data_IF_704262640393
#
_entry.id   IF_704262640393
#
_cell.length_a   1.000
_cell.length_b   1.000
_cell.length_c   1.000
_cell.angle_alpha   90.00
_cell.angle_beta   90.00
_cell.angle_gamma   90.00
#
_symmetry.space_group_name_H-M   'P 1'
#
loop_
_entity.id
_entity.type
_entity.pdbx_description
1 polymer ?
#
# COMPACT_ATOMS: atom_id res chain seq x y z
N UNK A 1 -33.58 -24.94 -22.69
CA UNK A 1 -33.53 -23.52 -21.95
C UNK A 1 -33.10 -24.59 -20.18
N UNK A 2 -33.08 -25.79 -20.31
CA UNK A 2 -32.41 -26.38 -19.21
C UNK A 2 -30.98 -26.28 -18.79
N UNK A 3 -29.90 -26.22 -19.43
CA UNK A 3 -28.79 -25.64 -19.48
C UNK A 3 -28.32 -24.53 -18.59
N UNK A 4 -29.01 -23.72 -19.21
CA UNK A 4 -29.12 -22.17 -18.52
C UNK A 4 -29.78 -21.78 -16.87
N UNK A 5 -30.64 -22.25 -16.71
CA UNK A 5 -31.00 -22.68 -15.47
C UNK A 5 -30.39 -23.33 -14.41
N UNK A 6 -29.55 -24.16 -14.87
CA UNK A 6 -28.69 -24.80 -13.63
C UNK A 6 -27.43 -23.67 -13.53
N UNK A 7 -26.95 -22.94 -14.66
CA UNK A 7 -25.76 -22.31 -14.05
C UNK A 7 -26.13 -21.25 -13.27
N UNK A 8 -27.40 -20.19 -13.39
CA UNK A 8 -28.36 -19.62 -12.63
C UNK A 8 -28.79 -19.99 -11.16
N UNK A 9 -29.06 -21.36 -11.07
CA UNK A 9 -29.14 -21.86 -9.81
C UNK A 9 -27.81 -22.57 -8.73
N UNK A 10 -26.61 -22.35 -9.14
CA UNK A 10 -25.92 -22.70 -8.48
C UNK A 10 -24.70 -21.10 -8.21
N UNK A 11 -25.35 -19.70 -8.25
CA UNK A 11 -24.87 -18.61 -8.33
C UNK A 11 -25.67 -18.59 -6.73
N UNK A 12 -24.44 -18.92 -5.22
CA UNK A 12 -24.94 -19.02 -4.02
C UNK A 12 -24.13 -17.26 -3.44
N UNK A 13 -24.65 -16.73 -2.74
CA UNK A 13 -24.70 -15.63 -1.70
C UNK A 13 -22.86 -15.80 -1.28
N UNK A 14 -22.55 -17.07 -1.22
CA UNK A 14 -20.99 -17.34 -0.83
C UNK A 14 -19.96 -17.28 -2.16
N UNK A 15 -20.50 -17.70 -3.41
CA UNK A 15 -19.73 -17.62 -4.55
C UNK A 15 -19.80 -15.70 -5.16
N UNK A 16 -21.14 -15.04 -4.73
CA UNK A 16 -20.49 -13.51 -5.06
C UNK A 16 -19.45 -13.17 -3.99
N UNK A 17 -19.93 -13.51 -2.57
CA UNK A 17 -18.52 -12.88 -1.75
C UNK A 17 -17.36 -12.89 -2.16
N UNK A 18 -17.21 -14.49 -2.67
CA UNK A 18 -15.56 -14.98 -3.22
C UNK A 18 -15.18 -14.22 -4.17
N UNK A 19 -16.13 -13.89 -5.28
CA UNK A 19 -16.05 -12.76 -6.43
C UNK A 19 -15.60 -11.42 -5.98
N UNK A 20 -16.71 -11.25 -5.70
CA UNK A 20 -16.43 -9.62 -4.81
C UNK A 20 -15.00 -9.61 -4.19
N UNK A 21 -14.52 -10.27 -3.08
CA UNK A 21 -13.08 -10.47 -2.64
C UNK A 21 -12.19 -10.27 -3.35
N UNK A 22 -12.23 -11.33 -4.67
CA UNK A 22 -11.44 -11.47 -5.60
C UNK A 22 -11.11 -10.17 -6.64
N UNK A 23 -12.43 -9.47 -6.49
CA UNK A 23 -12.27 -7.97 -7.97
C UNK A 23 -11.59 -7.27 -6.81
N UNK A 24 -11.57 -6.91 -5.38
CA UNK A 24 -11.03 -6.27 -4.61
C UNK A 24 -9.74 -6.20 -4.55
N UNK A 25 -8.97 -7.21 -4.06
CA UNK A 25 -7.61 -7.53 -4.51
C UNK A 25 -7.15 -7.51 -5.55
N UNK A 26 -8.02 -8.06 -6.71
CA UNK A 26 -7.36 -7.94 -8.13
C UNK A 26 -7.22 -6.34 -8.57
N UNK A 27 -8.13 -5.60 -7.69
CA UNK A 27 -7.63 -3.69 -8.07
C UNK A 27 -7.55 -3.21 -7.17
N UNK A 28 -6.95 -4.03 -6.56
CA UNK A 28 -5.71 -2.68 -5.10
C UNK A 28 -5.08 -2.18 -6.21
N UNK A 29 -4.42 -2.39 -7.27
CA UNK A 29 -3.44 -1.36 -7.92
C UNK A 29 -4.11 -0.10 -8.63
N UNK A 30 -5.36 -0.07 -8.84
CA UNK A 30 -6.16 0.53 -9.60
C UNK A 30 -6.45 2.35 -8.78
N UNK A 31 -6.53 3.63 -9.73
CA UNK A 31 -6.82 4.69 -9.58
C UNK A 31 -8.17 4.68 -9.78
N UNK A 32 -8.93 4.16 -10.39
CA UNK A 32 -10.23 4.12 -11.17
C UNK A 32 -11.29 5.34 -9.87
N UNK A 33 -11.46 6.96 -10.05
CA UNK A 33 -12.12 7.31 -8.92
C UNK A 33 -12.62 8.58 -9.70
N UNK A 34 -13.52 9.29 -9.18
CA UNK A 34 -13.80 10.78 -8.83
C UNK A 34 -13.39 11.93 -7.97
N UNK A 35 -12.41 12.10 -8.47
CA UNK A 35 -11.90 13.76 -7.56
C UNK A 35 -12.98 14.63 -7.72
N UNK A 36 -13.57 15.12 -6.16
CA UNK A 36 -14.24 16.48 -6.09
C UNK A 36 -13.58 17.53 -5.35
N UNK A 37 -13.68 18.65 -5.74
CA UNK A 37 -12.81 19.81 -5.44
C UNK A 37 -13.85 20.41 -4.32
N UNK A 38 -14.25 20.80 -3.64
CA UNK A 38 -14.70 21.61 -2.52
C UNK A 38 -13.63 22.62 -2.04
N UNK A 39 -14.38 23.80 -2.01
CA UNK A 39 -12.83 24.58 -1.38
C UNK A 39 -11.87 24.53 -0.01
N UNK A 40 -12.35 23.25 0.77
CA UNK A 40 -11.07 23.04 1.81
C UNK A 40 -9.78 22.10 0.99
N UNK A 41 -10.20 21.78 -0.15
CA UNK A 41 -9.09 21.25 -0.86
C UNK A 41 -8.30 22.29 -1.67
N UNK A 42 -8.63 23.35 -1.53
CA UNK A 42 -7.62 24.36 -1.77
C UNK A 42 -6.50 25.22 -1.23
N UNK A 43 -5.30 25.07 -1.61
CA UNK A 43 -4.32 25.81 -0.75
C UNK A 43 -4.08 27.14 -1.56
N UNK A 44 -3.89 28.17 -1.57
CA UNK A 44 -3.78 29.34 -2.36
C UNK A 44 -4.11 29.40 -3.81
N UNK A 45 -5.46 28.53 -3.77
CA UNK A 45 -6.48 28.39 -5.02
C UNK A 45 -5.67 27.26 -5.79
N UNK A 46 -4.62 26.60 -5.31
CA UNK A 46 -4.15 25.64 -6.36
C UNK A 46 -4.72 23.58 -5.68
N UNK A 47 -5.11 23.22 -6.33
CA UNK A 47 -6.24 21.55 -6.02
C UNK A 47 -5.11 21.29 -5.51
N UNK A 48 -5.13 20.30 -4.18
CA UNK A 48 -4.40 19.35 -3.27
C UNK A 48 -4.62 17.91 -3.54
N UNK A 49 -3.95 17.04 -3.69
CA UNK A 49 -4.91 16.22 -4.13
C UNK A 49 -4.52 15.22 -2.82
N UNK A 50 -4.37 15.21 -1.92
CA UNK A 50 -4.23 15.03 -0.62
C UNK A 50 -5.43 15.02 0.64
N UNK A 51 -6.55 16.53 -0.31
CA UNK A 51 -7.37 17.01 0.87
C UNK A 51 -8.50 16.26 -0.38
N UNK A 52 -8.92 16.53 -1.43
CA UNK A 52 -9.53 15.45 -2.11
C UNK A 52 -10.49 14.95 -1.91
N UNK A 53 -11.53 14.72 -1.68
CA UNK A 53 -12.45 13.49 -1.62
C UNK A 53 -12.35 12.87 -2.88
N UNK A 54 -12.33 11.28 -2.51
CA UNK A 54 -12.56 10.68 -4.20
C UNK A 54 -13.50 9.64 -3.61
N UNK A 55 -14.38 9.53 -4.43
CA UNK A 55 -14.90 7.73 -4.51
C UNK A 55 -14.50 7.10 -5.79
N UNK A 56 -13.52 6.27 -5.33
CA UNK A 56 -12.88 5.35 -5.78
C UNK A 56 -14.12 3.79 -6.35
N UNK A 57 -13.69 3.47 -7.57
CA UNK A 57 -14.60 2.39 -8.21
C UNK A 57 -14.56 0.63 -6.87
N UNK A 58 -13.43 1.04 -6.31
CA UNK A 58 -12.82 0.04 -5.50
C UNK A 58 -13.28 0.11 -3.96
N UNK A 59 -13.78 0.75 -3.57
CA UNK A 59 -14.80 1.53 -2.45
C UNK A 59 -16.11 0.96 -2.98
N UNK A 60 -17.00 1.02 -3.79
CA UNK A 60 -18.07 0.05 -4.21
C UNK A 60 -18.22 -1.19 -3.98
N UNK A 61 -16.72 -1.64 -4.77
CA UNK A 61 -16.75 -3.12 -4.52
C UNK A 61 -16.64 -3.59 -3.23
N UNK A 62 -15.98 -2.96 -2.11
CA UNK A 62 -15.75 -3.46 -1.16
C UNK A 62 -17.28 -3.09 -0.51
N UNK A 63 -17.74 -1.87 -0.07
CA UNK A 63 -19.07 -1.64 0.14
C UNK A 63 -20.27 -3.04 -0.03
N UNK A 64 -20.55 -3.44 -1.90
CA UNK A 64 -20.91 -4.63 -2.10
C UNK A 64 -20.73 -5.95 -1.33
N UNK A 65 -19.37 -6.05 -0.93
CA UNK A 65 -18.53 -7.26 -0.41
C UNK A 65 -19.02 -7.36 1.16
N UNK A 66 -18.61 -5.58 2.19
CA UNK A 66 -19.61 -6.20 3.70
C UNK A 66 -21.19 -6.41 3.23
N UNK A 67 -22.01 -5.64 2.49
CA UNK A 67 -23.39 -5.97 2.16
C UNK A 67 -23.34 -7.27 1.90
N UNK A 68 -22.86 -8.44 1.07
CA UNK A 68 -23.39 -9.97 0.56
C UNK A 68 -22.66 -10.27 2.42
N UNK A 69 -21.30 -10.16 2.93
CA UNK A 69 -21.15 -10.06 4.05
C UNK A 69 -22.10 -10.39 5.32
N UNK A 70 -23.10 -9.48 5.54
CA UNK A 70 -23.65 -9.02 6.70
C UNK A 70 -25.08 -9.81 6.49
N UNK A 71 -25.29 -9.79 4.69
CA UNK A 71 -26.58 -10.25 4.34
C UNK A 71 -26.63 -11.82 4.98
N UNK A 72 -25.35 -12.30 5.19
CA UNK A 72 -24.93 -13.74 5.49
C UNK A 72 -25.02 -13.84 6.58
N UNK A 73 -26.08 -12.61 7.44
CA UNK A 73 -25.91 -12.59 8.97
C UNK A 73 -24.12 -13.18 9.89
N UNK A 74 -23.07 -13.34 8.91
CA UNK A 74 -21.66 -12.89 9.65
C UNK A 74 -21.73 -12.25 10.58
N UNK A 75 -20.29 -12.31 11.38
CA UNK A 75 -20.43 -11.42 12.46
C UNK A 75 -18.60 -10.54 12.20
N UNK A 76 -18.02 -9.86 12.68
CA UNK A 76 -16.55 -9.04 12.84
C UNK A 76 -16.30 -10.14 13.70
N UNK A 77 -14.88 -10.66 13.94
CA UNK A 77 -14.31 -10.76 15.32
C UNK A 77 -14.08 -9.49 15.94
N UNK A 78 -14.54 -10.09 17.33
CA UNK A 78 -14.35 -8.56 18.40
C UNK A 78 -12.83 -8.32 18.75
N UNK A 79 -11.84 -8.44 18.59
CA UNK A 79 -10.98 -8.80 19.21
C UNK A 79 -10.22 -7.51 17.85
N UNK A 80 -9.99 -8.33 16.61
CA UNK A 80 -9.73 -7.23 15.42
C UNK A 80 -10.65 -5.93 15.37
N UNK A 81 -11.94 -6.28 15.12
CA UNK A 81 -13.15 -5.22 15.79
C UNK A 81 -12.46 -4.38 16.53
N UNK A 82 -12.33 -4.68 17.80
CA UNK A 82 -11.98 -3.89 18.92
C UNK A 82 -10.44 -3.08 18.88
N UNK A 83 -9.49 -3.25 17.73
CA UNK A 83 -8.24 -3.02 17.98
C UNK A 83 -8.56 -2.01 16.55
N UNK A 84 -9.68 -1.86 15.51
CA UNK A 84 -9.56 -1.36 14.43
C UNK A 84 -10.93 0.24 15.29
N UNK A 85 -11.60 -0.03 15.72
CA UNK A 85 -12.19 0.58 16.41
C UNK A 85 -11.87 1.96 17.51
N UNK A 86 -10.43 1.00 18.41
CA UNK A 86 -9.65 1.92 18.96
C UNK A 86 -8.68 2.74 17.62
N UNK A 87 -8.30 2.10 17.27
CA UNK A 87 -7.84 2.98 15.92
C UNK A 87 -8.18 4.15 15.52
N UNK A 88 -9.62 3.98 14.74
CA UNK A 88 -10.16 4.97 14.75
C UNK A 88 -10.60 6.11 15.65
N UNK A 89 -11.20 5.48 16.31
CA UNK A 89 -11.42 6.84 17.89
C UNK A 89 -10.58 7.54 18.04
N UNK A 90 -9.18 6.78 17.96
CA UNK A 90 -7.79 7.65 18.82
C UNK A 90 -7.59 8.63 17.12
N UNK A 91 -7.26 8.06 16.31
CA UNK A 91 -7.63 9.30 14.77
C UNK A 91 -8.98 10.54 15.04
N UNK A 92 -10.20 9.86 15.13
CA UNK A 92 -10.85 11.06 15.17
C UNK A 92 -11.01 11.82 16.16
N UNK A 93 -10.51 11.41 17.24
CA UNK A 93 -10.05 12.48 18.42
C UNK A 93 -9.54 13.96 18.11
N UNK A 94 -8.43 13.50 16.93
CA UNK A 94 -7.52 14.85 16.42
C UNK A 94 -8.56 16.09 15.87
N UNK A 95 -9.70 15.27 14.98
CA UNK A 95 -10.37 16.30 14.63
C UNK A 95 -10.88 17.46 14.54
N UNK A 96 -10.76 17.64 16.56
CA UNK A 96 -10.99 18.59 17.83
C UNK A 96 -9.68 19.88 17.88
N UNK A 97 -8.52 19.86 16.74
CA UNK A 97 -7.92 20.83 16.68
C UNK A 97 -7.60 20.67 15.58
N UNK A 98 -7.95 20.39 14.30
CA UNK A 98 -8.37 20.25 12.98
C UNK A 98 -8.55 22.18 12.38
N UNK A 99 -7.15 22.39 11.97
CA UNK A 99 -7.76 23.51 10.65
C UNK A 99 -8.44 23.56 9.60
N UNK A 100 -8.34 22.39 8.97
CA UNK A 100 -8.37 21.94 8.09
C UNK A 100 -9.90 20.61 8.24
N UNK A 101 -11.22 20.45 9.15
CA UNK A 101 -11.65 19.73 8.96
C UNK A 101 -12.44 19.11 8.09
N UNK A 102 -12.71 19.71 6.87
CA UNK A 102 -13.31 18.73 5.54
C UNK A 102 -12.27 17.95 5.01
N UNK A 103 -10.25 18.20 4.95
CA UNK A 103 -9.42 17.07 4.85
C UNK A 103 -9.63 15.68 5.68
N UNK A 104 -9.48 16.35 7.09
CA UNK A 104 -9.67 15.39 7.98
C UNK A 104 -10.79 14.42 8.12
N UNK A 105 -12.22 14.62 7.83
CA UNK A 105 -13.05 13.89 7.00
C UNK A 105 -12.75 13.01 5.83
N UNK A 106 -12.27 13.76 5.23
CA UNK A 106 -11.98 12.68 4.00
C UNK A 106 -10.99 11.63 4.24
N UNK A 107 -9.65 11.84 5.16
CA UNK A 107 -8.57 11.37 5.48
C UNK A 107 -9.51 10.19 6.60
N UNK A 108 -10.42 10.77 7.64
CA UNK A 108 -10.92 9.29 8.10
C UNK A 108 -11.98 8.79 7.78
N UNK A 109 -12.57 8.87 6.51
CA UNK A 109 -13.49 8.23 5.52
C UNK A 109 -12.97 6.66 4.85
N UNK A 110 -11.81 7.61 4.26
CA UNK A 110 -10.86 6.62 3.44
C UNK A 110 -10.29 5.46 4.56
N UNK A 111 -9.74 5.88 5.88
CA UNK A 111 -9.70 4.51 6.57
C UNK A 111 -10.67 3.96 7.44
N UNK A 112 -12.14 4.65 7.10
CA UNK A 112 -12.98 3.73 7.89
C UNK A 112 -13.32 2.81 6.67
N UNK A 113 -13.41 3.21 5.26
CA UNK A 113 -13.62 2.29 4.44
C UNK A 113 -12.70 0.96 3.54
N UNK A 114 -11.76 1.57 3.84
CA UNK A 114 -10.44 0.60 3.54
C UNK A 114 -10.28 0.03 4.86
N UNK A 115 -10.17 0.07 5.99
CA UNK A 115 -10.60 -0.74 7.35
C UNK A 115 -11.18 -1.73 7.27
N UNK A 116 -11.99 -1.33 7.16
CA UNK A 116 -13.56 -2.19 7.25
C UNK A 116 -13.25 -3.39 5.81
N UNK A 117 -12.58 -3.31 5.02
CA UNK A 117 -11.89 -4.25 4.32
C UNK A 117 -10.98 -4.67 5.12
N UNK A 118 -9.82 -4.54 5.59
CA UNK A 118 -9.27 -5.36 6.51
C UNK A 118 -9.93 -6.19 7.37
N UNK A 119 -11.02 -5.41 8.44
CA UNK A 119 -11.82 -6.20 9.56
C UNK A 119 -12.94 -7.24 8.41
N UNK A 120 -13.08 -7.33 7.36
CA UNK A 120 -13.68 -8.66 6.57
C UNK A 120 -12.52 -9.41 6.79
N UNK A 121 -11.49 -9.48 6.12
CA UNK A 121 -10.64 -10.62 6.08
C UNK A 121 -10.27 -11.18 7.32
N UNK A 122 -9.90 -10.47 8.33
CA UNK A 122 -9.87 -10.66 9.52
C UNK A 122 -10.86 -11.28 10.50
N UNK A 123 -12.09 -11.05 9.45
CA UNK A 123 -13.25 -11.93 10.22
C UNK A 123 -13.59 -13.33 9.30
N UNK A 124 -12.89 -13.60 8.14
CA UNK A 124 -12.96 -14.92 7.33
C UNK A 124 -12.31 -16.24 8.09
N UNK A 125 -12.23 -17.05 7.85
CA UNK A 125 -11.05 -18.21 7.86
C UNK A 125 -10.49 -17.99 6.37
N UNK A 126 -9.25 -18.80 6.93
CA UNK A 126 -8.65 -18.60 5.62
C UNK A 126 -9.03 -19.37 4.78
N UNK A 127 -9.24 -20.90 4.82
CA UNK A 127 -10.09 -21.76 3.66
C UNK A 127 -11.25 -20.63 2.89
N UNK A 128 -11.62 -20.29 3.87
CA UNK A 128 -12.90 -19.55 2.65
C UNK A 128 -12.54 -18.31 1.67
N UNK A 129 -10.89 -17.55 2.23
CA UNK A 129 -10.54 -16.49 1.07
C UNK A 129 -9.63 -16.93 0.39
N UNK A 130 -8.83 -18.08 0.47
CA UNK A 130 -7.07 -18.75 0.37
C UNK A 130 -7.09 -18.36 -1.36
N UNK A 131 -8.22 -18.91 -1.80
CA UNK A 131 -7.95 -18.92 -3.31
C UNK A 131 -8.33 -17.30 -3.93
N UNK A 132 -9.48 -16.90 -3.41
CA UNK A 132 -9.74 -15.49 -3.86
C UNK A 132 -8.60 -14.47 -4.22
N UNK A 133 -7.90 -14.94 -2.98
CA UNK A 133 -6.70 -13.86 -2.44
C UNK A 133 -5.29 -14.19 -3.22
N UNK A 134 -5.36 -15.44 -3.59
CA UNK A 134 -4.45 -16.47 -4.22
C UNK A 134 -4.57 -15.33 -5.98
N UNK A 135 -5.66 -15.64 -6.59
CA UNK A 135 -5.97 -15.51 -7.95
C UNK A 135 -5.61 -13.90 -8.18
N UNK A 136 -6.68 -13.01 -7.37
CA UNK A 136 -6.58 -11.74 -7.55
C UNK A 136 -5.16 -11.35 -7.11
N UNK A 137 -4.17 -11.88 -6.31
CA UNK A 137 -2.89 -10.94 -6.25
C UNK A 137 -2.15 -11.69 -7.84
N UNK A 138 -2.22 -12.38 -8.27
CA UNK A 138 -1.34 -13.42 -9.70
C UNK A 138 -1.88 -12.33 -10.15
N UNK A 139 -3.37 -12.11 -10.85
CA UNK A 139 -3.86 -10.77 -11.99
C UNK A 139 -3.46 -9.29 -11.37
N UNK A 140 -3.15 -9.09 -10.03
CA UNK A 140 -2.65 -7.50 -9.60
C UNK A 140 -1.30 -7.70 -9.95
N UNK A 141 -0.52 -8.63 -10.15
CA UNK A 141 0.79 -8.75 -10.51
C UNK A 141 1.25 -8.36 -11.69
N UNK A 142 0.50 -9.51 -12.38
CA UNK A 142 0.79 -9.60 -13.81
C UNK A 142 0.25 -8.61 -14.59
N UNK A 143 -0.92 -8.01 -14.37
CA UNK A 143 -1.37 -6.49 -15.42
C UNK A 143 -0.39 -5.20 -14.70
N UNK A 144 -0.20 -5.40 -13.29
CA UNK A 144 0.94 -3.93 -13.15
C UNK A 144 2.04 -4.13 -13.53
N UNK A 145 2.53 -5.37 -13.26
CA UNK A 145 4.09 -5.54 -13.97
C UNK A 145 4.06 -5.56 -15.70
N UNK A 146 3.15 -5.97 -16.22
CA UNK A 146 2.87 -5.55 -18.04
C UNK A 146 3.24 -4.32 -18.23
N UNK A 147 2.36 -3.30 -17.10
CA UNK A 147 2.39 -2.14 -17.40
C UNK A 147 3.69 -1.59 -16.97
N UNK A 148 4.38 -1.42 -15.78
CA UNK A 148 5.37 -0.77 -15.29
C UNK A 148 6.56 -1.19 -16.59
N UNK A 149 6.57 -2.76 -16.98
CA UNK A 149 7.88 -2.82 -17.84
C UNK A 149 7.58 -2.04 -19.68
N UNK A 150 6.21 -1.87 -19.72
CA UNK A 150 6.09 -1.48 -21.16
C UNK A 150 6.23 0.31 -21.13
N UNK A 151 5.91 0.59 -19.68
CA UNK A 151 5.84 2.26 -19.53
C UNK A 151 7.83 2.65 -19.63
N UNK A 152 8.21 2.06 -19.12
CA UNK A 152 9.56 1.71 -19.13
C UNK A 152 10.46 1.74 -20.44
N UNK A 153 9.75 0.94 -21.14
CA UNK A 153 10.99 0.40 -22.81
C UNK A 153 9.67 1.85 -23.74
N UNK A 154 8.35 2.24 -23.42
CA UNK A 154 8.28 3.20 -23.87
C UNK A 154 8.81 5.01 -23.65
N UNK A 155 8.82 4.79 -22.03
CA UNK A 155 9.19 6.09 -21.51
C UNK A 155 8.21 6.96 -21.25
N UNK A 156 6.98 6.55 -21.83
CA UNK A 156 5.63 7.30 -21.10
C UNK A 156 4.92 6.37 -20.86
N UNK A 157 3.45 6.88 -20.23
CA UNK A 157 2.29 6.25 -20.06
C UNK A 157 1.77 5.75 -21.32
N UNK A 158 0.83 4.17 -21.07
CA UNK A 158 0.42 3.42 -22.10
C UNK A 158 -1.10 4.29 -22.31
N UNK A 159 -1.42 5.09 -21.38
CA UNK A 159 -2.84 5.48 -21.90
C UNK A 159 -4.18 4.65 -21.27
N UNK A 160 -3.31 3.87 -20.27
CA UNK A 160 -4.88 3.20 -19.58
C UNK A 160 -5.38 3.66 -18.62
N UNK A 161 -6.10 5.08 -18.78
CA UNK A 161 -6.52 5.90 -17.79
C UNK A 161 -8.04 5.46 -17.20
N UNK A 162 -8.52 4.47 -18.09
CA UNK A 162 -9.33 3.22 -17.26
C UNK A 162 -9.29 2.81 -15.86
N UNK A 163 -7.78 2.39 -15.78
CA UNK A 163 -7.58 1.33 -14.92
C UNK A 163 -6.57 3.06 -13.77
N UNK A 164 -6.72 3.70 -14.02
CA UNK A 164 -6.11 4.85 -13.46
C UNK A 164 -4.81 5.57 -13.42
N UNK A 165 -4.13 5.12 -14.99
CA UNK A 165 -2.84 5.63 -15.30
C UNK A 165 -2.77 6.83 -15.50
N UNK A 166 -2.15 7.77 -14.79
CA UNK A 166 -1.73 8.66 -14.68
C UNK A 166 -1.05 9.19 -16.51
N UNK A 167 -1.30 9.86 -16.71
CA UNK A 167 -0.56 11.08 -18.16
C UNK A 167 0.77 11.60 -18.09
N UNK A 168 1.86 10.88 -18.52
CA UNK A 168 3.28 11.61 -18.84
C UNK A 168 4.08 11.18 -19.17
N UNK A 169 5.52 12.06 -19.55
CA UNK A 169 6.44 11.13 -20.03
C UNK A 169 7.68 11.86 -19.45
N UNK A 170 8.64 11.26 -19.88
CA UNK A 170 9.92 11.84 -19.53
C UNK A 170 10.30 12.84 -19.65
N UNK A 171 9.60 14.11 -20.21
CA UNK A 171 9.79 15.36 -20.18
C UNK A 171 8.56 16.42 -18.96
N UNK A 172 7.97 15.40 -18.53
CA UNK A 172 7.44 15.99 -17.36
C UNK A 172 7.55 16.15 -16.18
N UNK A 173 7.65 17.68 -15.72
CA UNK A 173 8.12 17.62 -14.27
C UNK A 173 8.21 17.14 -13.41
N UNK A 174 9.25 17.09 -12.41
CA UNK A 174 8.91 16.32 -11.40
C UNK A 174 8.55 14.83 -11.26
N UNK A 175 8.83 14.08 -12.71
CA UNK A 175 8.76 12.51 -13.08
C UNK A 175 9.74 11.97 -12.07
N UNK A 176 9.59 11.11 -11.50
CA UNK A 176 10.63 10.39 -11.17
C UNK A 176 11.34 9.35 -12.12
N UNK A 177 12.76 9.70 -12.61
CA UNK A 177 13.61 9.47 -13.42
C UNK A 177 14.68 8.25 -12.55
N UNK A 178 15.49 7.61 -13.27
CA UNK A 178 17.35 6.97 -13.15
C UNK A 178 17.79 7.78 -14.38
N UNK A 179 19.45 7.95 -13.98
CA UNK A 179 20.30 7.80 -14.64
C UNK A 179 21.03 6.40 -15.17
N UNK A 180 20.96 5.78 -16.15
CA UNK A 180 22.09 4.62 -16.62
C UNK A 180 23.19 5.18 -17.39
N UNK A 181 24.30 5.51 -17.19
CA UNK A 181 25.57 5.88 -17.98
C UNK A 181 25.44 6.99 -18.90
N UNK A 182 24.81 8.34 -18.04
CA UNK A 182 24.33 9.28 -18.61
C UNK A 182 22.94 9.32 -19.42
N UNK A 183 22.46 8.09 -19.93
CA UNK A 183 20.89 8.15 -20.31
C UNK A 183 19.92 8.15 -19.16
N UNK A 184 18.62 9.14 -19.39
CA UNK A 184 17.84 9.28 -18.35
C UNK A 184 16.61 8.42 -19.00
N UNK A 185 16.24 7.42 -17.88
CA UNK A 185 15.01 6.85 -18.29
C UNK A 185 13.80 6.96 -16.95
N UNK A 186 12.56 6.49 -17.60
CA UNK A 186 11.47 6.49 -16.75
C UNK A 186 11.00 5.34 -15.53
N UNK A 187 11.33 5.67 -14.45
CA UNK A 187 11.20 4.85 -13.19
C UNK A 187 9.66 4.46 -13.44
N UNK A 188 9.35 3.00 -13.27
CA UNK A 188 8.10 2.31 -13.36
C UNK A 188 6.96 2.72 -12.18
N UNK A 189 5.94 3.36 -12.81
CA UNK A 189 4.53 3.84 -12.18
C UNK A 189 3.18 2.54 -12.20
N UNK A 190 3.23 1.83 -13.25
CA UNK A 190 2.51 0.97 -13.64
C UNK A 190 0.62 2.00 -13.60
N UNK A 191 0.18 2.15 -13.22
CA UNK A 191 -0.99 2.71 -12.32
C UNK A 191 -1.15 3.61 -11.17
N UNK A 192 -0.04 3.39 -9.85
CA UNK A 192 0.21 4.09 -9.14
C UNK A 192 0.92 5.43 -9.09
N UNK A 193 0.81 6.16 -8.33
CA UNK A 193 1.11 7.71 -8.43
C UNK A 193 2.55 8.00 -7.75
N UNK A 194 3.12 6.97 -7.66
CA UNK A 194 4.57 7.23 -7.27
C UNK A 194 5.13 5.49 -7.32
N UNK A 195 6.52 5.76 -8.04
CA UNK A 195 7.56 4.06 -8.25
C UNK A 195 8.11 3.64 -6.79
N UNK A 196 7.59 4.02 -5.56
CA UNK A 196 7.79 3.45 -4.20
C UNK A 196 6.69 2.72 -3.81
N UNK A 197 5.62 3.35 -4.28
CA UNK A 197 4.39 2.69 -3.91
C UNK A 197 4.01 1.47 -4.58
N UNK A 198 4.52 1.39 -5.87
CA UNK A 198 4.31 0.62 -6.85
C UNK A 198 5.42 -0.97 -6.51
N UNK A 199 6.57 -0.32 -5.88
CA UNK A 199 7.11 -0.73 -5.18
C UNK A 199 7.30 -1.98 -4.08
N UNK A 200 6.41 -1.31 -3.04
CA UNK A 200 6.06 -1.77 -1.81
C UNK A 200 4.63 -2.70 -2.62
N UNK A 201 3.84 -2.46 -3.33
CA UNK A 201 2.89 -3.59 -3.80
C UNK A 201 3.72 -4.93 -4.29
N UNK A 202 4.70 -4.30 -5.41
CA UNK A 202 5.13 -5.68 -5.99
C UNK A 202 6.18 -6.60 -4.48
N UNK A 203 6.47 -5.98 -3.86
CA UNK A 203 7.32 -6.77 -3.17
C UNK A 203 6.44 -7.40 -1.94
N UNK A 204 5.23 -6.59 -1.18
CA UNK A 204 4.37 -7.39 -0.54
C UNK A 204 3.37 -8.61 -1.13
N UNK A 205 2.92 -8.81 -2.70
CA UNK A 205 2.40 -9.20 -3.19
C UNK A 205 2.81 -10.28 -3.45
N UNK A 206 4.01 -10.32 -4.05
CA UNK A 206 5.01 -11.07 -4.33
C UNK A 206 5.35 -12.06 -2.96
N UNK A 207 5.48 -11.66 -1.62
CA UNK A 207 5.85 -12.14 -0.76
C UNK A 207 4.65 -12.79 0.02
N UNK A 208 3.27 -12.35 -0.74
CA UNK A 208 1.47 -12.89 -0.25
C UNK A 208 1.87 -14.14 -0.97
N UNK A 209 1.96 -14.20 -2.38
CA UNK A 209 1.86 -15.28 -3.38
C UNK A 209 2.76 -16.47 -2.93
N UNK A 210 4.36 -16.31 -2.44
CA UNK A 210 5.18 -17.09 -1.58
C UNK A 210 4.52 -17.83 -0.37
N UNK A 211 3.75 -16.73 0.53
CA UNK A 211 3.03 -17.22 1.83
C UNK A 211 2.09 -18.47 1.90
N UNK A 212 1.46 -18.00 0.46
CA UNK A 212 0.43 -18.89 -0.24
C UNK A 212 0.67 -19.94 -0.76
N UNK A 213 1.37 -20.29 -1.53
CA UNK A 213 2.50 -21.58 -1.82
C UNK A 213 2.81 -22.36 -0.89
N UNK A 214 3.14 -21.52 -0.06
CA UNK A 214 3.86 -22.45 1.71
C UNK A 214 2.38 -23.27 2.36
N UNK A 215 1.34 -22.38 1.87
CA UNK A 215 0.16 -22.82 2.82
C UNK A 215 -0.81 -23.96 1.15
N UNK A 216 0.00 -24.58 0.28
CA UNK A 216 -0.34 -25.83 -0.46
C UNK A 216 -1.36 -24.56 -1.68
N UNK A 217 -1.17 -23.60 -1.33
CA UNK A 217 -2.20 -22.80 -2.59
C UNK A 217 -1.30 -22.74 -4.03
N UNK A 218 -1.73 -23.06 -4.67
CA UNK A 218 -0.75 -23.30 -6.25
C UNK A 218 -1.66 -23.44 -7.23
N UNK A 219 -1.28 -22.90 -8.28
CA UNK A 219 -1.64 -23.06 -9.79
C UNK A 219 -1.42 -24.74 -9.75
N UNK A 220 -2.36 -25.38 -10.79
CA UNK A 220 -2.18 -26.38 -11.60
C UNK A 220 -1.00 -26.24 -12.19
N UNK A 221 -0.84 -25.59 -13.42
CA UNK A 221 0.48 -25.34 -14.16
C UNK A 221 1.77 -24.13 -13.13
N UNK A 222 2.69 -24.70 -12.74
CA UNK A 222 3.59 -23.98 -12.10
C UNK A 222 4.06 -22.88 -12.96
N UNK A 223 4.22 -23.32 -14.39
CA UNK A 223 4.99 -23.12 -15.53
C UNK A 223 4.32 -20.73 -15.21
N UNK A 224 2.95 -20.83 -15.28
CA UNK A 224 2.64 -19.37 -15.20
C UNK A 224 2.66 -18.83 -14.08
N UNK A 225 2.89 -19.34 -13.02
CA UNK A 225 3.16 -18.90 -11.51
C UNK A 225 4.56 -18.24 -11.70
N UNK A 226 6.00 -19.06 -12.35
CA UNK A 226 6.90 -18.51 -12.11
C UNK A 226 7.18 -17.16 -13.22
N UNK A 227 5.99 -17.51 -14.24
CA UNK A 227 6.24 -16.24 -15.45
C UNK A 227 5.83 -14.49 -14.88
N UNK A 228 4.60 -15.29 -13.30
CA UNK A 228 3.98 -13.89 -12.81
C UNK A 228 5.25 -13.41 -12.18
N UNK A 229 5.39 -14.21 -11.38
CA UNK A 229 6.42 -14.24 -10.39
C UNK A 229 7.65 -13.38 -11.25
N UNK A 230 8.42 -13.74 -12.36
CA UNK A 230 9.15 -12.81 -12.79
C UNK A 230 8.72 -11.23 -13.25
N UNK A 231 7.79 -11.22 -13.95
CA UNK A 231 7.23 -9.81 -14.46
C UNK A 231 7.09 -9.44 -13.41
N UNK A 232 6.39 -9.60 -12.18
CA UNK A 232 6.23 -8.93 -11.01
C UNK A 232 7.78 -8.54 -10.69
N UNK A 233 8.78 -9.53 -10.49
CA UNK A 233 10.51 -8.94 -9.93
C UNK A 233 10.68 -7.91 -10.86
N UNK A 234 10.57 -8.10 -11.78
CA UNK A 234 10.93 -6.94 -12.76
C UNK A 234 10.31 -5.84 -12.76
N UNK A 235 9.19 -6.12 -12.50
CA UNK A 235 8.03 -4.45 -12.36
C UNK A 235 8.93 -4.00 -10.80
N UNK A 236 9.40 -4.89 -9.79
CA UNK A 236 9.94 -4.05 -8.62
C UNK A 236 10.64 -3.73 -9.27
N UNK A 237 12.05 -4.48 -9.60
CA UNK A 237 13.31 -3.29 -9.97
C UNK A 237 13.42 -2.17 -10.65
N UNK A 238 12.33 -2.42 -11.86
CA UNK A 238 12.19 -1.31 -12.64
C UNK A 238 11.65 -0.16 -11.94
N UNK A 239 11.03 0.03 -10.44
CA UNK A 239 10.76 1.01 -9.73
C UNK A 239 11.81 2.18 -9.41
N UNK A 240 13.47 1.05 -8.86
CA UNK A 240 14.79 1.87 -8.51
C UNK A 240 14.21 2.34 -7.17
N UNK A 241 13.40 1.21 -6.57
CA UNK A 241 13.28 2.16 -4.86
C UNK A 241 14.24 1.32 -4.20
N UNK A 242 15.12 2.08 -3.38
CA UNK A 242 16.01 1.66 -2.79
C UNK A 242 15.76 0.59 -1.28
N UNK A 243 15.05 1.59 -0.73
CA UNK A 243 14.08 0.69 0.15
C UNK A 243 13.27 -1.18 0.28
N UNK A 244 12.49 -0.31 -0.91
CA UNK A 244 11.73 -2.03 -1.32
C UNK A 244 12.95 -3.03 -1.77
N UNK A 245 14.23 -2.71 -2.95
CA UNK A 245 15.14 -3.93 -3.01
C UNK A 245 15.92 -4.46 -1.99
N UNK A 246 15.96 -3.29 -1.12
CA UNK A 246 16.43 -4.34 0.13
C UNK A 246 15.96 -5.44 0.66
N UNK A 247 14.63 -4.76 1.18
CA UNK A 247 13.48 -6.11 1.53
C UNK A 247 13.04 -7.01 0.83
N UNK A 248 13.15 -6.81 -0.68
CA UNK A 248 12.94 -7.51 -2.33
C UNK A 248 14.33 -8.57 -1.92
N UNK A 249 15.17 -7.98 -1.65
CA UNK A 249 16.31 -9.56 -0.93
C UNK A 249 16.40 -10.11 -0.20
N UNK A 250 15.78 -9.66 1.03
CA UNK A 250 15.17 -10.67 2.53
C UNK A 250 14.52 -11.85 1.50
N UNK A 251 13.46 -11.27 1.12
CA UNK A 251 12.43 -12.31 0.35
C UNK A 251 12.79 -13.26 -0.32
N UNK A 252 13.89 -12.79 -1.67
CA UNK A 252 14.66 -13.51 -2.49
C UNK A 252 15.53 -14.69 -1.96
N UNK A 253 16.55 -13.99 -0.66
CA UNK A 253 17.24 -15.48 0.46
C UNK A 253 16.40 -16.08 0.72
N UNK A 254 15.50 -15.51 1.31
CA UNK A 254 14.24 -16.51 1.98
C UNK A 254 14.01 -17.87 1.02
N UNK A 255 13.46 -17.57 -0.18
CA UNK A 255 13.21 -18.28 -1.21
C UNK A 255 14.04 -19.21 -1.99
N UNK A 256 15.44 -18.45 -1.60
CA UNK A 256 16.48 -19.55 -2.29
C UNK A 256 17.43 -19.80 -1.02
N UNK A 257 16.89 -20.17 0.06
CA UNK A 257 18.10 -20.26 1.76
C UNK A 257 18.35 -22.24 1.61
N UNK A 258 17.87 -22.80 0.75
CA UNK A 258 18.56 -23.98 0.26
C UNK A 258 19.07 -24.15 -0.85
N UNK A 259 19.37 -22.81 -1.43
CA UNK A 259 20.15 -22.54 -3.07
C UNK A 259 20.97 -21.60 -2.96
N UNK A 260 21.75 -21.40 -1.95
CA UNK A 260 22.81 -20.42 -1.64
C UNK A 260 23.31 -20.23 -2.72
N UNK A 261 23.74 -20.55 -3.64
CA UNK A 261 24.73 -20.81 -4.82
C UNK A 261 24.18 -19.68 -5.99
N UNK A 262 22.76 -20.22 -6.06
CA UNK A 262 22.07 -19.95 -6.97
C UNK A 262 21.84 -18.12 -6.13
N UNK A 263 21.57 -17.92 -5.08
CA UNK A 263 21.21 -16.85 -4.85
C UNK A 263 22.02 -15.75 -4.69
N UNK A 264 23.64 -16.12 -4.75
CA UNK A 264 25.34 -15.61 -4.90
C UNK A 264 24.67 -15.20 -6.46
N UNK A 265 24.75 -16.36 -7.29
CA UNK A 265 25.06 -15.97 -8.72
C UNK A 265 23.92 -14.85 -8.95
N UNK A 266 22.87 -14.97 -8.47
CA UNK A 266 21.71 -14.03 -8.94
C UNK A 266 22.38 -12.49 -8.86
N UNK A 267 22.39 -12.53 -6.71
CA UNK A 267 23.18 -10.68 -6.11
C UNK A 267 24.61 -10.53 -7.59
N UNK A 268 25.43 -11.69 -7.69
CA UNK A 268 26.70 -10.52 -8.68
C UNK A 268 25.78 -10.97 -9.97
N UNK A 269 25.09 -10.85 -10.89
CA UNK A 269 24.22 -10.67 -11.69
C UNK A 269 23.54 -9.42 -12.01
N UNK A 270 22.78 -9.13 -10.74
CA UNK A 270 22.43 -8.17 -10.26
C UNK A 270 23.46 -6.82 -10.18
N UNK A 271 24.07 -6.96 -9.33
CA UNK A 271 25.59 -6.27 -8.58
C UNK A 271 25.60 -5.04 -9.54
N UNK A 272 26.11 -4.94 -11.06
CA UNK A 272 26.13 -3.96 -11.91
C UNK A 272 25.06 -2.66 -11.41
N UNK A 273 23.98 -3.20 -11.58
CA UNK A 273 22.37 -2.37 -11.35
C UNK A 273 22.13 -2.06 -9.78
N UNK A 274 22.22 -2.76 -9.14
CA UNK A 274 22.64 -2.02 -7.41
C UNK A 274 23.82 -1.20 -7.62
N UNK A 275 24.90 -0.94 -7.71
CA UNK A 275 25.79 -0.35 -7.87
C UNK A 275 25.41 1.21 -8.42
N UNK A 276 25.00 0.82 -10.03
CA UNK A 276 24.13 2.25 -10.02
C UNK A 276 23.55 2.35 -9.45
N UNK A 277 22.17 1.86 -9.23
CA UNK A 277 21.13 2.63 -7.91
C UNK A 277 22.35 2.97 -6.41
N UNK A 278 23.22 2.56 -6.35
CA UNK A 278 23.26 3.23 -4.52
C UNK A 278 24.51 4.09 -4.41
N UNK A 279 25.27 3.70 -5.70
CA UNK A 279 25.90 4.76 -6.18
C UNK A 279 25.52 6.47 -6.13
N UNK A 280 24.68 6.21 -7.21
CA UNK A 280 23.49 8.17 -6.79
C UNK A 280 23.38 8.06 -5.24
N UNK A 281 22.96 7.10 -4.46
CA UNK A 281 22.90 7.52 -2.98
C UNK A 281 24.39 8.14 -2.18
N UNK A 282 25.62 7.73 -2.62
CA UNK A 282 26.70 8.23 -2.00
C UNK A 282 26.77 9.98 -2.52
N UNK A 283 26.32 9.78 -3.67
CA UNK A 283 26.42 11.23 -4.64
C UNK A 283 25.44 11.95 -3.94
N UNK A 284 25.21 11.96 -2.70
CA UNK A 284 23.79 12.68 -2.43
C UNK A 284 23.27 13.31 -3.66
N UNK A 285 21.87 13.32 -4.20
CA UNK A 285 20.58 13.85 -4.52
C UNK A 285 20.50 15.14 -2.92
N UNK A 286 21.34 15.91 -3.20
CA UNK A 286 21.74 17.12 -2.38
C UNK A 286 20.08 17.48 -1.42
N UNK A 287 19.17 17.88 -2.99
CA UNK A 287 18.17 18.14 -2.66
C UNK A 287 16.93 17.46 -2.10
N UNK A 288 16.67 15.93 -2.15
CA UNK A 288 16.12 15.24 -2.03
C UNK A 288 16.29 14.66 -0.44
N UNK A 289 17.38 14.96 -0.38
CA UNK A 289 17.92 14.67 1.03
C UNK A 289 17.64 15.93 2.06
N UNK A 290 17.61 17.20 2.14
CA UNK A 290 17.62 18.88 2.21
C UNK A 290 16.17 18.46 2.55
N UNK A 291 15.14 18.53 1.21
CA UNK A 291 13.48 18.16 1.69
C UNK A 291 12.89 17.29 2.40
N UNK A 292 13.48 16.31 3.36
CA UNK A 292 13.45 15.14 3.80
C UNK A 292 13.58 15.79 5.02
N UNK A 293 15.02 16.18 5.47
CA UNK A 293 15.31 17.00 6.78
C UNK A 293 14.53 18.70 6.97
N UNK A 294 13.72 19.09 6.23
CA UNK A 294 13.35 20.04 6.35
C UNK A 294 11.63 19.79 7.01
N UNK A 295 10.98 18.88 6.37
CA UNK A 295 9.47 17.95 6.89
C UNK A 295 9.80 17.05 8.04
N UNK A 296 11.15 17.26 8.01
CA UNK A 296 11.45 16.50 9.54
C UNK A 296 11.95 17.25 11.08
N UNK A 297 12.01 18.58 10.70
CA UNK A 297 12.39 19.61 11.31
C UNK A 297 10.84 20.35 11.34
N UNK A 298 10.42 20.63 10.52
CA UNK A 298 8.73 20.85 10.50
C UNK A 298 7.95 20.09 11.11
N UNK A 299 7.73 18.93 11.25
CA UNK A 299 6.94 17.48 11.95
C UNK A 299 7.39 17.69 13.65
N UNK A 300 8.75 18.04 14.17
CA UNK A 300 9.28 18.41 15.97
C UNK A 300 8.60 19.48 15.50
N UNK A 301 8.68 20.61 15.51
CA UNK A 301 7.78 22.06 15.20
C UNK A 301 6.49 21.74 16.00
N UNK A 302 5.97 21.13 14.54
CA UNK A 302 4.19 20.92 14.72
C UNK A 302 4.01 19.87 15.58
N UNK A 303 4.66 19.04 15.98
CA UNK A 303 4.46 18.47 17.82
C UNK A 303 4.15 19.25 18.75
N UNK A 304 5.48 20.47 18.79
CA UNK A 304 5.72 21.15 20.28
C UNK A 304 4.30 22.07 20.41
N UNK A 305 4.23 22.25 19.03
CA UNK A 305 2.75 23.07 19.14
C UNK A 305 1.45 22.35 19.73
N UNK A 306 1.31 20.98 19.46
CA UNK A 306 -0.16 20.11 19.49
C UNK A 306 0.52 18.98 20.04
N UNK A 307 1.28 18.34 21.09
CA UNK A 307 1.60 17.24 21.58
C UNK A 307 0.43 16.09 22.27
N UNK A 308 -0.34 16.21 22.49
CA UNK A 308 -1.18 15.88 23.00
C UNK A 308 -2.60 15.22 22.20
N UNK A 309 -3.34 16.25 21.03
CA UNK A 309 -4.45 16.28 20.21
C UNK A 309 -3.80 16.51 18.52
N UNK A 310 -2.37 15.94 18.23
CA UNK A 310 -2.06 16.35 17.11
C UNK A 310 -2.70 18.05 16.36
N UNK A 311 -1.98 18.37 15.31
CA UNK A 311 -3.01 19.43 14.65
C UNK A 311 -3.66 19.28 13.62
N UNK A 312 -4.40 17.91 13.71
CA UNK A 312 -5.35 17.72 13.18
C UNK A 312 -5.04 16.74 12.24
N UNK A 313 -5.88 15.01 11.79
CA UNK A 313 -5.40 14.24 10.63
C UNK A 313 -5.68 15.17 9.51
N UNK A 314 -4.80 14.59 8.56
CA UNK A 314 -5.12 15.21 7.19
C UNK A 314 -4.09 16.87 6.94
N UNK A 315 -3.94 16.92 7.91
CA UNK A 315 -3.52 18.70 8.14
C UNK A 315 -1.92 18.98 8.06
N UNK A 316 -1.20 18.37 8.04
CA UNK A 316 0.58 18.44 7.72
C UNK A 316 0.72 19.36 6.71
N UNK A 317 0.03 19.24 5.60
CA UNK A 317 0.08 19.98 4.19
C UNK A 317 -0.72 21.35 4.51
N UNK A 318 -1.29 21.32 5.05
CA UNK A 318 -2.31 22.63 5.13
C UNK A 318 -1.34 23.31 6.21
N UNK A 319 -0.97 23.05 7.10
CA UNK A 319 0.20 23.87 8.06
C UNK A 319 1.56 24.43 7.74
N UNK A 320 2.08 23.13 6.43
CA UNK A 320 3.33 22.97 6.22
C UNK A 320 3.31 24.29 5.13
N UNK A 321 1.83 25.01 4.24
CA UNK A 321 1.83 25.66 3.44
C UNK A 321 2.06 27.13 4.15
N UNK A 322 1.86 27.54 5.23
CA UNK A 322 1.73 28.57 6.27
C UNK A 322 2.94 28.65 7.20
N UNK A 323 3.77 27.51 7.14
CA UNK A 323 5.29 27.66 7.48
C UNK A 323 6.74 28.66 6.70
N UNK A 324 7.51 29.51 7.29
CA UNK A 324 7.80 29.92 7.44
C UNK A 324 8.94 29.20 6.58
N UNK A 325 9.42 28.00 7.23
CA UNK A 325 10.63 27.47 7.20
C UNK A 325 10.73 26.59 5.69
N UNK A 326 10.02 26.74 4.70
CA UNK A 326 9.95 25.91 3.71
C UNK A 326 10.97 26.64 2.45
N UNK A 327 12.36 26.53 2.24
CA UNK A 327 12.93 26.74 1.52
C UNK A 327 12.75 26.71 -0.42
N UNK A 328 12.88 27.84 -1.12
CA UNK A 328 13.19 27.65 -2.68
C UNK A 328 11.70 28.23 -2.73
N UNK A 329 11.71 28.23 -4.57
CA UNK A 329 10.74 29.51 -5.11
C UNK A 329 10.07 27.93 -5.44
N UNK A 330 9.66 27.04 -4.99
CA UNK A 330 8.68 26.13 -5.76
C UNK A 330 8.53 24.97 -4.14
N UNK A 331 7.73 25.88 -3.47
CA UNK A 331 7.18 24.92 -1.99
C UNK A 331 6.92 23.39 -2.64
N UNK A 332 7.40 22.58 -1.77
CA UNK A 332 7.56 20.88 -1.54
C UNK A 332 6.68 20.76 -0.54
N UNK A 333 5.27 20.58 -1.06
CA UNK A 333 4.20 20.17 -0.46
C UNK A 333 3.64 18.91 -0.49
N UNK A 334 4.18 17.85 0.12
CA UNK A 334 4.16 16.23 0.48
C UNK A 334 4.13 16.15 2.32
N UNK A 335 3.73 15.16 2.57
CA UNK A 335 3.74 14.99 3.71
C UNK A 335 5.09 14.56 4.35
N UNK A 336 5.44 14.56 5.93
CA UNK A 336 6.85 13.75 6.04
C UNK A 336 6.87 12.59 5.65
N UNK A 337 8.21 11.58 5.62
CA UNK A 337 8.19 10.84 4.13
C UNK A 337 8.47 9.74 5.87
N UNK A 338 7.75 9.49 6.57
CA UNK A 338 7.72 8.41 7.97
C UNK A 338 6.17 8.32 8.51
N UNK A 339 6.00 7.53 8.29
CA UNK A 339 4.17 7.00 9.28
C UNK A 339 4.13 7.19 10.20
N UNK A 340 4.92 6.85 11.25
CA UNK A 340 5.53 7.27 12.59
C UNK A 340 5.38 8.42 12.79
N UNK A 341 5.99 9.54 12.08
CA UNK A 341 6.07 10.58 12.69
C UNK A 341 5.06 11.51 11.76
N UNK A 342 4.37 10.91 10.98
CA UNK A 342 3.34 11.57 9.89
C UNK A 342 2.20 11.77 11.31
N UNK A 343 1.85 10.11 11.97
CA UNK A 343 0.70 9.82 12.55
C UNK A 343 0.86 10.90 14.12
N UNK A 344 2.40 10.41 14.72
CA UNK A 344 2.08 11.20 15.58
C UNK A 344 2.09 12.98 15.63
N UNK A 345 2.24 13.70 14.28
CA UNK A 345 1.94 15.24 13.69
C UNK A 345 0.57 15.28 13.92
N UNK A 346 -0.46 14.22 13.24
CA UNK A 346 -1.39 15.01 12.56
C UNK A 346 -2.64 14.42 13.50
N UNK A 347 -1.89 13.86 14.77
CA UNK A 347 -3.05 13.07 15.64
C UNK A 347 -2.60 13.13 17.15
N UNK A 348 -1.37 13.18 17.50
CA UNK A 348 -0.47 13.79 18.72
C UNK A 348 -0.03 12.16 19.53
N UNK A 349 -0.75 12.38 20.81
CA UNK A 349 -0.19 11.05 21.49
C UNK A 349 -1.32 10.47 21.77
N UNK A 350 -2.53 11.15 21.53
CA UNK A 350 -3.78 9.72 21.86
C UNK A 350 -3.94 9.33 20.29
N UNK A 351 -3.68 9.81 19.33
CA UNK A 351 -3.76 9.25 18.01
C UNK A 351 -2.41 8.10 18.03
N UNK A 352 -1.55 8.35 18.16
CA UNK A 352 -0.49 7.88 18.07
C UNK A 352 -0.60 6.31 19.03
N UNK A 353 -0.76 6.53 20.27
CA UNK A 353 -1.13 5.10 21.54
C UNK A 353 -1.64 4.05 19.81
N UNK A 354 -3.19 4.67 19.71
CA UNK A 354 -4.40 4.05 19.09
C UNK A 354 -3.58 2.81 17.63
N UNK A 355 -2.63 3.85 16.96
CA UNK A 355 -1.33 3.40 15.90
C UNK A 355 -0.68 2.67 16.09
N UNK A 356 0.03 2.32 17.39
CA UNK A 356 1.06 1.83 17.88
C UNK A 356 0.63 0.42 17.95
N UNK A 357 -1.02 0.64 19.06
CA UNK A 357 -1.48 -0.93 19.22
C UNK A 357 -1.99 -1.67 17.91
N UNK A 358 -2.46 -1.07 16.90
CA UNK A 358 -2.93 -1.22 15.71
C UNK A 358 -1.60 -2.16 14.79
N UNK A 359 -0.79 -1.51 14.98
CA UNK A 359 0.32 -2.06 14.12
C UNK A 359 1.28 -3.10 14.97
N UNK A 360 1.30 -3.09 16.44
CA UNK A 360 1.79 -4.00 17.28
C UNK A 360 0.90 -5.36 17.82
N UNK A 361 0.02 -5.28 17.24
CA UNK A 361 -1.30 -6.36 17.58
C UNK A 361 -0.73 -7.78 16.40
N UNK A 362 -0.59 -7.38 15.30
CA UNK A 362 -0.29 -8.29 14.39
C UNK A 362 1.13 -9.03 14.78
N UNK A 363 2.20 -8.23 14.91
CA UNK A 363 3.13 -8.67 15.29
C UNK A 363 3.08 -9.84 16.60
N UNK A 364 3.10 -9.81 17.69
CA UNK A 364 2.37 -10.28 18.51
C UNK A 364 1.98 -11.98 18.26
N UNK A 365 0.90 -11.88 17.46
CA UNK A 365 -0.15 -12.68 16.84
C UNK A 365 0.86 -13.42 16.11
N UNK A 366 1.78 -13.15 15.11
CA UNK A 366 2.57 -13.66 14.10
C UNK A 366 3.53 -14.62 14.82
N UNK A 367 3.84 -13.72 15.83
CA UNK A 367 5.70 -14.48 16.96
C UNK A 367 4.75 -15.65 18.09
N UNK A 368 3.33 -15.80 18.13
CA UNK A 368 2.83 -16.30 18.87
C UNK A 368 2.62 -18.15 17.58
N UNK A 369 2.07 -17.80 16.65
CA UNK A 369 1.60 -18.14 15.51
C UNK A 369 3.20 -19.02 14.60
N UNK A 370 4.07 -18.45 15.16
CA UNK A 370 5.57 -18.74 14.28
C UNK A 370 5.26 -18.36 12.94
N UNK A 371 4.62 -18.11 12.22
CA UNK A 371 4.09 -17.61 11.09
C UNK A 371 5.03 -16.61 10.21
N UNK A 372 6.74 -17.07 10.13
CA UNK A 372 7.77 -16.46 10.05
C UNK A 372 7.79 -15.12 8.89
N UNK A 373 6.86 -15.69 7.92
CA UNK A 373 7.22 -15.04 6.31
C UNK A 373 6.23 -13.45 6.15
N UNK A 374 4.87 -14.13 7.10
CA UNK A 374 4.00 -13.02 6.68
C UNK A 374 4.04 -12.09 8.27
N UNK A 375 5.13 -12.26 9.22
CA UNK A 375 5.95 -11.63 9.86
C UNK A 375 6.72 -10.81 9.42
N UNK A 376 7.80 -11.15 8.40
CA UNK A 376 8.59 -10.63 7.35
C UNK A 376 8.22 -9.75 6.62
N UNK A 377 6.78 -9.80 6.37
CA UNK A 377 6.10 -9.07 5.12
C UNK A 377 5.16 -7.93 6.14
N UNK A 378 4.79 -8.01 7.00
CA UNK A 378 4.64 -7.31 8.00
C UNK A 378 5.31 -6.03 8.63
N UNK A 379 6.78 -6.82 9.04
CA UNK A 379 7.88 -5.67 9.55
C UNK A 379 8.22 -4.79 8.44
N UNK A 380 8.11 -5.34 7.00
CA UNK A 380 8.72 -4.74 5.67
C UNK A 380 7.28 -3.59 5.65
N UNK A 381 6.65 -3.70 5.61
CA UNK A 381 5.67 -2.50 5.96
C UNK A 381 5.83 -1.58 6.67
N UNK A 382 6.41 -1.75 8.05
CA UNK A 382 6.36 -0.92 8.70
C UNK A 382 7.80 -0.51 8.71
N UNK A 383 8.98 -1.46 7.78
CA UNK A 383 10.48 -0.84 7.27
C UNK A 383 9.89 0.66 6.59
N UNK A 384 9.48 -0.18 5.36
CA UNK A 384 9.11 1.25 4.07
C UNK A 384 8.20 2.24 4.33
N UNK A 385 7.35 1.78 5.46
CA UNK A 385 6.34 3.50 6.30
C UNK A 385 7.42 4.19 7.20
N UNK A 386 8.19 3.45 7.97
CA UNK A 386 9.87 4.34 8.41
C UNK A 386 10.50 5.33 7.27
N UNK A 387 10.66 4.94 6.29
CA UNK A 387 11.03 5.88 5.02
C UNK A 387 10.18 6.47 3.45
N UNK A 388 9.04 6.77 4.45
CA UNK A 388 7.74 7.12 3.32
C UNK A 388 6.12 7.34 4.00
N UNK A 389 5.31 8.06 3.73
CA UNK A 389 4.31 8.31 4.28
C UNK A 389 3.32 7.40 3.48
N UNK A 390 3.27 6.67 2.07
CA UNK A 390 2.12 6.11 1.72
C UNK A 390 1.00 5.09 1.98
N UNK A 391 1.48 4.84 3.08
CA UNK A 391 0.82 3.63 3.51
C UNK A 391 -0.18 4.57 4.54
N UNK A 392 -0.42 5.42 5.13
CA UNK A 392 -1.60 6.55 5.57
C UNK A 392 -1.74 7.07 4.71
N UNK A 393 -1.21 7.50 3.50
CA UNK A 393 -1.58 8.83 3.05
C UNK A 393 -2.02 8.75 0.82
N UNK A 394 -1.77 7.32 1.22
CA UNK A 394 -2.41 7.11 -0.48
C UNK A 394 -3.18 5.75 -0.36
N UNK A 395 -4.05 5.88 -1.43
CA UNK A 395 -5.28 4.91 -1.43
C UNK A 395 -4.61 3.33 -1.25
N UNK A 396 -4.02 3.22 -2.41
CA UNK A 396 -3.24 1.77 -2.71
C UNK A 396 -1.91 1.63 -1.41
N UNK A 397 -1.54 2.45 -0.77
CA UNK A 397 -0.70 2.14 0.00
C UNK A 397 -1.53 1.45 1.23
N UNK A 398 -2.59 2.09 1.69
CA UNK A 398 -3.75 1.97 2.54
C UNK A 398 -4.37 1.04 2.78
N UNK A 399 -4.44 0.21 1.26
CA UNK A 399 -5.23 -0.77 0.55
C UNK A 399 -4.14 -2.21 1.14
N UNK A 400 -3.19 -2.02 0.88
CA UNK A 400 -1.75 -2.62 0.87
C UNK A 400 -1.79 -2.95 2.76
N UNK A 401 -1.64 -2.02 3.47
CA UNK A 401 -1.47 -2.17 4.79
C UNK A 401 -2.71 -2.92 5.46
N UNK A 402 -4.08 -2.48 5.43
CA UNK A 402 -4.93 -3.00 5.53
C UNK A 402 -5.40 -4.65 5.00
N UNK A 403 -5.06 -4.86 4.12
CA UNK A 403 -4.69 -6.22 3.40
C UNK A 403 -4.27 -7.07 4.04
N UNK A 404 -2.82 -6.36 4.51
CA UNK A 404 -1.54 -7.39 5.68
C UNK A 404 -2.21 -7.80 6.54
N UNK A 405 -2.69 -5.94 6.88
CA UNK A 405 -3.25 -6.13 8.96
C UNK A 405 -4.56 -7.41 8.65
N UNK A 406 -5.27 -7.40 8.04
CA UNK A 406 -6.34 -8.09 7.98
C UNK A 406 -5.88 -9.58 7.81
N UNK A 407 -5.12 -10.37 6.84
CA UNK A 407 -4.18 -11.37 6.59
C UNK A 407 -3.84 -11.55 8.08
N UNK A 408 -2.93 -11.10 8.87
CA UNK A 408 -2.05 -11.20 9.87
C UNK A 408 -3.11 -11.24 10.78
N UNK A 409 -4.53 -10.86 11.01
CA UNK A 409 -4.95 -11.04 11.95
C UNK A 409 -6.77 -12.00 11.56
N UNK A 410 -6.20 -13.29 10.76
CA UNK A 410 -6.88 -14.20 10.37
C UNK A 410 -6.60 -15.75 11.29
N UNK A 411 -7.39 -16.54 11.83
CA UNK A 411 -7.88 -17.19 12.17
C UNK A 411 -7.36 -18.44 11.65
N UNK A 412 -6.03 -19.02 11.61
CA UNK A 412 -5.37 -20.34 10.98
C UNK A 412 -6.33 -21.54 11.83
N UNK A 413 -7.13 -22.11 11.41
CA UNK A 413 -8.25 -23.07 11.81
C UNK A 413 -6.84 -24.44 12.12
N UNK A 414 -6.86 -24.84 12.69
CA UNK A 414 -6.41 -26.39 13.64
C UNK A 414 -6.50 -27.31 12.06
N UNK A 415 -6.39 -27.24 10.35
CA UNK A 415 -5.85 -28.03 9.53
C UNK A 415 -4.63 -28.71 9.91
N UNK A 416 -4.19 -28.76 11.30
CA UNK A 416 -3.30 -30.05 11.92
C UNK A 416 -3.75 -31.24 12.26
N UNK A 417 -4.87 -31.38 12.77
CA UNK A 417 -5.74 -32.08 13.03
C UNK A 417 -6.44 -33.01 12.08
N UNK A 418 -6.28 -32.82 10.54
CA UNK A 418 -7.31 -33.42 9.73
C UNK A 418 -5.99 -34.30 8.76
#
# INVERSE_FOLDING_TARGET
MNRLNRYFSTFTAKTLEQLLFFFCVLFIPTQIGKHFWPDFTLIFSIKTDYFSPVIYGWDLLVLLLLVVFFYQRKKCKTYPLFLFLLFLMTQLISLFNSSNVGASFVRFEQYSVIGLFGLYIASQTFVAIKQSLYFGLLGSVFFSGLIAILQVIQGKTLGFWILGERTFSLDTISIATFDWYGQVFLRAYSTFPHPNVLAAFFLISIGLIIWLHEQKVRLKYAEFEWIIFIIGSLGLLLTFSRVALVFFAFVFAYLLKNKIKLFGLIVLFFLPFLYVRFNSAFNFDQLSFIRREELAIQSVEMIAESPILGIGLNNFIQDLAYSTLVSGEIRFMQPVHNIFLLNLVETGAIGSIGFILFLFAPIYKLIKEQNRLLLFLWISILGLGFFDHYFLSIAQGQRLLFLVWGISMLEYGDERSA
#
